data_IF_657352476798
#
_entry.id   IF_657352476798
#
_cell.length_a   1.000
_cell.length_b   1.000
_cell.length_c   1.000
_cell.angle_alpha   90.00
_cell.angle_beta   90.00
_cell.angle_gamma   90.00
#
_symmetry.space_group_name_H-M   'P 1'
#
loop_
_entity.id
_entity.type
_entity.pdbx_description
1 polymer ?
#
# COMPACT_ATOMS: atom_id res chain seq x y z
N UNK A 1 -2.18 45.98 -34.09
CA UNK A 1 -2.19 44.53 -34.01
C UNK A 1 -1.96 44.29 -32.05
N UNK A 2 -3.44 43.67 -31.44
CA UNK A 2 -3.82 43.27 -30.31
C UNK A 2 -3.18 41.71 -30.21
N UNK A 3 -2.11 41.84 -29.44
CA UNK A 3 -1.54 40.33 -28.41
C UNK A 3 -2.64 40.08 -27.68
N UNK A 4 -3.41 39.08 -27.83
CA UNK A 4 -4.36 38.07 -26.57
C UNK A 4 -2.72 37.38 -26.35
N UNK A 5 -2.51 37.85 -24.78
CA UNK A 5 -2.08 36.51 -23.63
C UNK A 5 -2.96 35.51 -23.57
N UNK A 6 -3.08 34.48 -24.19
CA UNK A 6 -3.92 33.21 -23.35
C UNK A 6 -2.94 32.90 -21.96
N UNK A 7 -4.05 33.43 -20.75
CA UNK A 7 -3.63 33.13 -19.73
C UNK A 7 -4.58 31.63 -19.48
N UNK A 8 -2.99 30.83 -19.63
CA UNK A 8 -3.66 29.64 -19.29
C UNK A 8 -3.66 28.84 -17.81
N UNK A 9 -5.20 28.79 -17.79
CA UNK A 9 -5.63 28.16 -16.36
C UNK A 9 -5.20 26.89 -16.39
N UNK A 10 -3.85 27.16 -14.97
CA UNK A 10 -3.53 26.21 -14.54
C UNK A 10 -4.40 25.48 -13.98
N UNK A 11 -5.20 24.77 -14.23
CA UNK A 11 -6.45 23.70 -13.47
C UNK A 11 -5.60 23.57 -12.53
N UNK A 12 -6.21 23.55 -10.89
CA UNK A 12 -5.49 23.75 -9.71
C UNK A 12 -5.87 22.05 -9.73
N UNK A 13 -4.74 21.04 -9.99
CA UNK A 13 -4.93 19.41 -9.36
C UNK A 13 -5.58 19.14 -7.97
N UNK A 14 -6.42 18.78 -7.51
CA UNK A 14 -7.29 17.91 -6.86
C UNK A 14 -6.33 16.43 -6.20
N UNK A 15 -5.60 17.34 -5.13
CA UNK A 15 -4.96 16.10 -4.25
C UNK A 15 -5.69 15.78 -2.90
N UNK A 16 -6.15 14.97 -2.92
CA UNK A 16 -6.60 14.22 -1.65
C UNK A 16 -6.16 12.90 -1.13
N UNK A 17 -5.41 12.98 -0.31
CA UNK A 17 -4.72 11.70 0.12
C UNK A 17 -5.22 11.77 2.11
N UNK A 18 -5.67 10.19 1.95
CA UNK A 18 -6.35 9.60 2.98
C UNK A 18 -5.74 8.28 3.72
N UNK A 19 -4.97 8.16 5.08
CA UNK A 19 -4.57 7.06 5.55
C UNK A 19 -5.88 6.82 6.29
N UNK A 20 -6.46 5.47 6.23
CA UNK A 20 -7.04 4.68 7.33
C UNK A 20 -6.42 3.80 8.31
N UNK A 21 -6.16 3.40 9.68
CA UNK A 21 -5.57 2.30 9.78
C UNK A 21 -7.11 1.61 10.99
N UNK A 22 -7.13 0.11 11.61
CA UNK A 22 -8.01 -0.47 11.76
C UNK A 22 -8.08 0.64 12.95
N UNK A 23 -9.29 0.70 13.94
CA UNK A 23 -10.56 1.18 14.43
C UNK A 23 -10.41 2.90 14.26
N UNK A 24 -9.82 3.62 13.60
CA UNK A 24 -9.59 4.62 12.70
C UNK A 24 -11.11 5.15 12.21
N UNK A 25 -11.74 6.15 11.92
CA UNK A 25 -12.46 6.64 11.31
C UNK A 25 -12.50 7.66 9.47
N UNK A 26 -12.59 6.99 8.73
CA UNK A 26 -12.09 8.24 7.39
C UNK A 26 -12.24 9.24 7.76
N UNK A 27 -11.55 10.75 7.21
CA UNK A 27 -12.34 12.20 7.46
C UNK A 27 -13.07 12.43 6.64
N UNK A 28 -13.38 11.84 5.53
CA UNK A 28 -14.81 11.97 4.44
C UNK A 28 -15.81 10.78 4.37
N UNK A 29 -17.10 11.28 4.01
CA UNK A 29 -18.26 10.12 4.02
C UNK A 29 -18.52 9.44 2.81
N UNK A 30 -18.02 10.13 1.71
CA UNK A 30 -17.68 9.75 0.47
C UNK A 30 -16.48 9.03 0.08
N UNK A 31 -15.83 7.67 -1.15
CA UNK A 31 -14.79 7.07 -1.36
C UNK A 31 -15.03 7.03 -3.06
N UNK A 32 -16.00 7.93 -3.48
CA UNK A 32 -15.90 7.42 -4.73
C UNK A 32 -15.23 8.33 -5.40
N UNK A 33 -14.38 7.33 -6.06
CA UNK A 33 -13.44 8.30 -7.51
C UNK A 33 -11.74 8.45 -6.72
N UNK A 34 -11.94 7.85 -4.93
CA UNK A 34 -10.51 7.19 -4.44
C UNK A 34 -9.86 6.44 -5.17
N UNK A 35 -8.65 6.19 -5.59
CA UNK A 35 -8.19 4.39 -5.84
C UNK A 35 -7.92 4.27 -4.60
N UNK A 36 -7.84 2.92 -4.13
CA UNK A 36 -7.77 2.75 -2.80
C UNK A 36 -6.87 1.75 -2.91
N UNK A 37 -5.45 2.01 -2.02
CA UNK A 37 -4.12 1.11 -1.75
C UNK A 37 -4.35 0.77 -0.70
N UNK A 38 -4.11 -0.85 -0.77
CA UNK A 38 -3.79 -1.68 0.46
C UNK A 38 -1.81 -1.62 0.31
N UNK A 39 -2.00 -1.31 1.89
CA UNK A 39 -0.30 -1.35 2.24
C UNK A 39 0.07 -2.59 2.88
N UNK A 40 0.07 -3.50 2.39
CA UNK A 40 0.98 -5.04 2.70
C UNK A 40 1.91 -5.09 2.82
N UNK A 41 2.55 -5.94 3.62
CA UNK A 41 4.21 -6.00 3.75
C UNK A 41 4.29 -6.42 5.15
N UNK A 42 5.56 -6.27 5.43
CA UNK A 42 6.68 -6.10 7.03
C UNK A 42 5.84 -4.83 7.88
N UNK A 43 5.48 -5.56 8.91
CA UNK A 43 4.61 -4.74 10.15
C UNK A 43 5.66 -5.61 11.33
N UNK A 44 6.72 -4.91 11.72
CA UNK A 44 7.88 -5.47 12.97
C UNK A 44 7.60 -4.71 14.65
N UNK A 45 6.38 -4.58 14.62
CA UNK A 45 5.77 -4.01 16.19
C UNK A 45 5.97 -2.86 16.41
N UNK A 46 6.40 -1.87 15.28
CA UNK A 46 7.42 -0.60 15.66
C UNK A 46 9.00 -0.80 15.40
N UNK A 47 9.81 -1.95 15.28
CA UNK A 47 10.79 -1.81 15.17
C UNK A 47 11.32 -2.08 13.76
N UNK A 48 10.60 -2.52 12.62
CA UNK A 48 11.15 -1.61 11.34
C UNK A 48 10.55 -0.37 10.75
N UNK A 49 11.43 0.26 10.43
CA UNK A 49 10.80 1.33 9.00
C UNK A 49 9.60 1.41 9.13
N UNK A 50 9.00 3.08 9.75
CA UNK A 50 7.59 2.87 8.98
C UNK A 50 7.29 3.53 7.74
N UNK A 51 7.57 2.54 6.64
CA UNK A 51 7.44 2.66 5.38
C UNK A 51 6.07 2.70 5.13
N UNK A 52 5.07 2.88 5.78
CA UNK A 52 4.02 3.44 5.78
C UNK A 52 3.78 4.36 5.66
N UNK A 53 4.24 5.62 6.75
CA UNK A 53 4.02 6.65 6.55
C UNK A 53 4.94 7.83 4.87
N UNK A 54 5.95 7.19 4.63
CA UNK A 54 6.68 7.20 3.46
C UNK A 54 5.87 7.25 2.48
N UNK A 55 4.98 6.56 2.05
CA UNK A 55 3.52 6.24 1.20
C UNK A 55 2.43 7.25 1.54
N UNK A 56 2.44 7.52 2.56
CA UNK A 56 1.47 8.45 2.68
C UNK A 56 1.77 9.97 2.33
N UNK A 57 3.22 10.16 2.50
CA UNK A 57 3.51 11.60 2.05
C UNK A 57 3.76 11.49 0.54
N UNK A 58 4.09 10.37 -0.35
CA UNK A 58 4.30 10.16 -1.43
C UNK A 58 3.31 10.27 -1.89
N UNK A 59 1.78 9.74 -1.70
CA UNK A 59 0.70 10.27 -2.42
C UNK A 59 0.18 11.47 -2.16
N UNK A 60 0.24 12.06 -1.13
CA UNK A 60 -0.11 13.14 -0.80
C UNK A 60 0.31 14.55 -1.86
N UNK A 61 1.64 14.32 -2.22
CA UNK A 61 2.48 15.16 -3.36
C UNK A 61 1.94 14.93 -4.72
N UNK A 62 1.27 13.58 -5.12
CA UNK A 62 0.71 13.16 -5.72
C UNK A 62 -0.61 13.97 -6.33
N UNK A 63 -1.15 13.80 -7.65
CA UNK A 63 -1.93 14.44 -8.44
C UNK A 63 -2.78 13.25 -8.55
N UNK A 64 -4.33 13.75 -7.59
CA UNK A 64 -5.88 12.36 -8.07
C UNK A 64 -5.83 12.39 -6.21
N UNK A 65 -6.94 11.67 -5.87
CA UNK A 65 -7.46 11.27 -4.99
C UNK A 65 -7.14 9.30 -4.44
N UNK A 66 -6.47 9.71 -3.18
CA UNK A 66 -5.73 8.19 -3.02
C UNK A 66 -6.50 8.24 -1.23
N UNK A 67 -6.81 6.92 -1.28
CA UNK A 67 -7.35 6.13 0.06
C UNK A 67 -6.47 5.21 0.43
N UNK A 68 -5.77 5.18 1.35
CA UNK A 68 -4.88 3.82 2.36
C UNK A 68 -5.25 3.54 3.23
N UNK A 69 -4.88 2.00 2.76
CA UNK A 69 -5.89 1.10 3.97
C UNK A 69 -4.46 0.60 4.86
N UNK A 70 -3.95 0.97 5.72
CA UNK A 70 -2.96 1.04 6.24
C UNK A 70 -3.09 -0.25 7.74
N UNK A 71 -2.54 -1.62 7.03
CA UNK A 71 -3.01 -2.38 8.10
C UNK A 71 -2.18 -2.38 9.71
N UNK A 72 -0.88 -1.29 9.93
CA UNK A 72 0.08 -0.50 11.07
C UNK A 72 -0.93 0.13 11.74
N UNK A 73 -1.15 -0.55 13.02
CA UNK A 73 -1.46 0.15 14.56
C UNK A 73 -0.33 0.63 14.79
N UNK A 74 -0.76 1.80 15.52
CA UNK A 74 0.10 2.74 16.32
C UNK A 74 0.66 1.77 18.48
N UNK A 75 -0.82 1.29 18.76
CA UNK A 75 -0.52 0.92 20.19
C UNK A 75 -1.43 -0.92 19.93
N UNK A 76 -1.00 -1.82 18.77
CA UNK A 76 -1.51 -3.37 19.21
C UNK A 76 -1.63 -3.69 20.20
N UNK A 77 -2.22 -4.48 20.53
CA UNK A 77 -2.48 -5.19 21.39
C UNK A 77 -3.37 -7.10 21.19
N UNK A 78 -2.81 -7.90 20.72
CA UNK A 78 -3.08 -8.91 20.09
C UNK A 78 -3.44 -9.65 21.38
N UNK A 79 -3.56 -9.28 22.89
CA UNK A 79 -3.88 -10.01 24.02
C UNK A 79 -5.13 -9.48 24.21
N UNK A 80 -5.44 -8.07 23.71
CA UNK A 80 -6.80 -8.17 23.66
C UNK A 80 -8.20 -8.99 23.23
N UNK A 81 -9.06 -8.93 24.28
CA UNK A 81 -10.22 -10.31 23.90
C UNK A 81 -10.61 -9.57 22.87
N UNK A 82 -10.97 -10.44 21.35
CA UNK A 82 -11.23 -10.31 19.89
C UNK A 82 -10.33 -9.34 19.03
N UNK A 83 -9.35 -8.82 19.40
CA UNK A 83 -8.44 -7.74 18.90
C UNK A 83 -7.85 -8.26 17.77
N UNK A 84 -7.34 -9.72 17.67
CA UNK A 84 -6.79 -10.98 16.76
C UNK A 84 -7.80 -10.87 15.70
N UNK A 85 -9.00 -11.29 15.76
CA UNK A 85 -9.80 -11.66 15.06
C UNK A 85 -10.56 -10.30 13.85
N UNK A 86 -10.45 -9.51 14.65
CA UNK A 86 -10.94 -7.79 14.47
C UNK A 86 -9.61 -7.39 13.22
N UNK A 87 -8.39 -7.43 13.48
CA UNK A 87 -6.96 -7.39 12.98
C UNK A 87 -7.37 -8.08 11.61
N UNK A 88 -7.14 -9.27 11.47
CA UNK A 88 -7.23 -10.32 10.69
C UNK A 88 -8.48 -9.68 9.81
N UNK A 89 -9.88 -9.57 10.20
CA UNK A 89 -11.37 -9.60 9.21
C UNK A 89 -10.99 -7.94 8.74
N UNK A 90 -10.35 -7.40 8.89
CA UNK A 90 -9.99 -6.06 8.69
C UNK A 90 -9.28 -5.84 7.69
N UNK A 91 -7.91 -6.64 7.89
CA UNK A 91 -6.99 -6.89 7.06
C UNK A 91 -7.57 -7.42 5.43
N UNK A 92 -8.24 -8.95 5.31
CA UNK A 92 -8.59 -9.15 3.97
C UNK A 92 -9.88 -8.61 3.92
N UNK A 93 -10.66 -7.55 4.58
CA UNK A 93 -11.58 -7.06 3.70
C UNK A 93 -10.97 -5.78 3.26
N UNK A 94 -10.32 -5.16 3.60
CA UNK A 94 -9.38 -3.85 2.88
C UNK A 94 -8.77 -4.41 2.04
N UNK A 95 -8.10 -5.75 2.22
CA UNK A 95 -7.31 -6.33 1.03
C UNK A 95 -8.19 -6.67 -0.33
N UNK A 96 -9.69 -7.08 -0.31
CA UNK A 96 -10.70 -7.13 -0.97
C UNK A 96 -11.06 -6.42 -1.64
N UNK A 97 -11.29 -5.10 -0.72
CA UNK A 97 -11.70 -3.77 -1.53
C UNK A 97 -10.78 -2.86 -1.79
N UNK A 98 -9.47 -2.88 -2.15
CA UNK A 98 -7.99 -2.15 -2.71
C UNK A 98 -8.28 -2.48 -4.00
N UNK A 99 -8.12 -1.53 -4.89
CA UNK A 99 -7.94 -1.40 -6.55
C UNK A 99 -6.61 -1.32 -6.71
N UNK A 100 -5.46 -1.73 -5.62
CA UNK A 100 -4.26 -1.58 -5.69
C UNK A 100 -3.98 -2.42 -4.27
N UNK A 101 -2.68 -3.23 -4.21
CA UNK A 101 -2.00 -3.51 -3.33
C UNK A 101 -0.72 -3.50 -3.17
N UNK A 102 -0.16 -2.47 -2.96
CA UNK A 102 0.94 -2.65 -2.84
C UNK A 102 1.72 -3.19 -1.41
N UNK A 103 3.21 -4.31 -1.87
CA UNK A 103 3.32 -5.47 -0.78
C UNK A 103 4.83 -4.71 -0.72
N UNK A 104 5.04 -4.19 0.04
CA UNK A 104 6.59 -4.43 0.92
C UNK A 104 7.03 -5.18 1.75
N UNK A 105 7.95 -6.38 1.47
CA UNK A 105 8.60 -7.17 2.25
C UNK A 105 10.75 -6.63 2.44
N UNK A 106 10.34 -6.32 3.45
CA UNK A 106 11.77 -5.77 4.30
C UNK A 106 13.09 -7.61 4.49
N UNK A 107 13.89 -7.28 4.22
CA UNK A 107 14.91 -8.19 4.02
C UNK A 107 15.19 -8.66 5.23
N UNK A 108 15.02 -7.82 6.29
CA UNK A 108 15.39 -8.66 7.80
C UNK A 108 13.61 -9.54 8.29
N UNK A 109 12.93 -9.31 7.78
CA UNK A 109 11.78 -9.80 8.08
C UNK A 109 11.48 -11.44 8.04
N UNK A 110 10.68 -11.60 8.53
CA UNK A 110 10.18 -13.36 8.32
C UNK A 110 8.77 -12.89 7.32
N UNK A 111 8.09 -12.43 7.56
CA UNK A 111 6.41 -12.08 6.95
C UNK A 111 5.94 -13.34 6.40
N UNK A 112 5.56 -13.59 7.75
CA UNK A 112 5.26 -14.83 7.00
C UNK A 112 3.55 -15.03 6.66
N UNK A 113 2.50 -13.70 6.99
CA UNK A 113 1.50 -13.52 6.86
C UNK A 113 1.11 -12.86 5.76
N UNK A 114 2.07 -12.22 4.87
CA UNK A 114 2.46 -11.07 3.98
C UNK A 114 2.86 -12.58 2.95
N UNK A 115 3.32 -13.21 3.14
CA UNK A 115 3.66 -14.69 2.21
C UNK A 115 2.13 -15.06 1.44
N UNK A 116 1.56 -15.28 3.01
CA UNK A 116 0.42 -15.85 2.92
C UNK A 116 -0.78 -14.88 1.93
N UNK A 117 -0.83 -13.59 2.32
CA UNK A 117 -1.92 -12.49 1.39
C UNK A 117 -1.08 -12.76 0.20
N UNK A 118 0.09 -12.57 -0.04
CA UNK A 118 0.58 -12.66 -1.37
C UNK A 118 -0.28 -13.77 -2.43
N UNK A 119 -0.11 -15.37 -2.27
CA UNK A 119 -0.71 -16.10 -2.36
C UNK A 119 -2.35 -15.75 -2.49
N UNK A 120 -3.16 -15.35 -1.94
CA UNK A 120 -4.64 -15.13 -2.03
C UNK A 120 -4.76 -13.74 -2.80
N UNK A 121 -4.06 -13.00 -3.14
CA UNK A 121 -3.96 -11.99 -4.36
C UNK A 121 -3.04 -12.12 -5.44
N UNK A 122 -2.21 -13.36 -5.68
CA UNK A 122 -1.31 -13.31 -6.45
C UNK A 122 -1.89 -13.55 -7.84
N UNK A 123 -3.10 -13.77 -8.21
CA UNK A 123 -4.04 -13.96 -9.43
C UNK A 123 -4.82 -12.70 -9.90
N UNK A 124 -5.11 -11.61 -8.90
CA UNK A 124 -5.82 -10.53 -8.79
C UNK A 124 -5.74 -9.37 -9.55
N UNK A 125 -4.33 -9.34 -10.03
CA UNK A 125 -3.95 -8.71 -11.12
C UNK A 125 -3.81 -7.02 -10.56
N UNK A 126 -3.88 -6.74 -9.17
CA UNK A 126 -3.95 -5.69 -8.31
C UNK A 126 -2.65 -5.73 -7.29
N UNK A 127 -1.90 -6.63 -7.63
CA UNK A 127 -0.68 -6.83 -6.51
C UNK A 127 0.33 -6.10 -7.08
N UNK A 128 1.81 -5.62 -6.22
CA UNK A 128 2.70 -4.86 -7.03
C UNK A 128 3.62 -5.44 -5.82
N UNK A 129 4.76 -6.05 -5.97
CA UNK A 129 5.48 -6.52 -4.65
C UNK A 129 6.80 -5.51 -5.05
N UNK A 130 7.30 -5.16 -3.71
CA UNK A 130 8.74 -4.64 -3.41
C UNK A 130 9.45 -5.97 -2.76
N UNK A 131 10.60 -6.40 -2.65
CA UNK A 131 10.44 -7.16 -2.22
C UNK A 131 12.30 -6.91 -1.60
N UNK A 132 13.23 -7.08 -1.00
CA UNK A 132 14.46 -6.85 -0.86
C UNK A 132 15.07 -8.12 -1.05
N UNK A 133 16.45 -7.96 -2.01
CA UNK A 133 17.05 -9.21 -2.08
C UNK A 133 17.67 -10.30 -1.00
N UNK A 134 17.35 -9.36 -0.27
CA UNK A 134 18.37 -10.37 1.56
C UNK A 134 17.16 -11.02 2.17
N UNK A 135 15.90 -10.95 1.88
CA UNK A 135 14.83 -11.45 2.25
C UNK A 135 15.07 -12.83 2.07
N UNK A 136 14.90 -13.74 3.30
CA UNK A 136 15.10 -15.36 3.43
C UNK A 136 14.37 -15.99 2.54
N UNK A 137 13.15 -15.78 2.22
CA UNK A 137 12.91 -16.63 0.95
C UNK A 137 12.58 -15.49 -0.36
N UNK A 138 13.21 -14.96 -0.76
CA UNK A 138 13.42 -14.15 -2.10
C UNK A 138 13.14 -15.05 -3.48
N UNK A 139 13.78 -15.90 -3.12
CA UNK A 139 13.43 -16.65 -4.59
C UNK A 139 12.11 -17.63 -4.89
N UNK A 140 11.70 -17.36 -3.33
CA UNK A 140 10.34 -17.96 -3.72
C UNK A 140 9.28 -17.52 -4.08
N UNK A 141 9.22 -15.89 -3.78
CA UNK A 141 8.80 -14.57 -4.20
C UNK A 141 9.29 -14.36 -5.50
N UNK A 142 10.30 -14.45 -5.68
CA UNK A 142 10.85 -14.29 -7.21
C UNK A 142 10.10 -14.87 -8.40
N UNK A 143 10.14 -16.10 -7.88
CA UNK A 143 9.55 -17.55 -8.73
C UNK A 143 8.32 -17.55 -8.84
N UNK A 144 7.55 -17.09 -7.35
CA UNK A 144 6.20 -17.23 -8.10
C UNK A 144 5.53 -15.50 -8.77
N UNK A 145 6.01 -14.63 -8.26
CA UNK A 145 5.89 -13.31 -8.96
C UNK A 145 5.87 -13.48 -10.82
N UNK A 146 7.09 -13.99 -10.75
CA UNK A 146 7.39 -14.37 -12.38
C UNK A 146 6.06 -15.24 -13.26
N UNK A 147 5.90 -16.09 -12.14
CA UNK A 147 4.89 -17.27 -12.36
C UNK A 147 3.79 -16.85 -12.90
N UNK A 148 3.36 -15.56 -12.41
CA UNK A 148 1.68 -14.95 -12.16
C UNK A 148 1.62 -13.59 -12.66
N UNK A 149 3.07 -13.08 -13.28
CA UNK A 149 2.74 -12.04 -13.79
C UNK A 149 2.99 -10.67 -12.93
N UNK A 150 2.97 -10.99 -11.90
CA UNK A 150 3.29 -10.11 -10.42
C UNK A 150 4.33 -9.02 -10.95
N UNK A 151 4.26 -7.90 -11.16
CA UNK A 151 5.12 -6.71 -10.64
C UNK A 151 6.18 -7.22 -9.56
N UNK A 152 7.69 -7.27 -9.74
CA UNK A 152 8.35 -7.15 -8.72
C UNK A 152 9.75 -6.46 -8.92
N UNK A 153 9.73 -5.32 -7.86
CA UNK A 153 10.97 -4.52 -7.36
C UNK A 153 11.79 -5.03 -6.52
N UNK A 154 13.31 -4.58 -6.37
CA UNK A 154 14.10 -4.86 -5.51
C UNK A 154 13.95 -3.88 -4.27
N UNK A 155 13.07 -2.96 -4.19
CA UNK A 155 12.63 -1.64 -3.32
C UNK A 155 11.47 -1.33 -3.48
N UNK A 156 11.35 -0.66 -2.34
CA UNK A 156 10.17 0.85 -2.07
C UNK A 156 10.41 1.66 -3.38
N UNK A 157 11.74 2.06 -3.10
CA UNK A 157 12.53 3.38 -4.20
C UNK A 157 11.33 3.16 -5.55
N UNK A 158 12.32 1.54 -5.44
CA UNK A 158 11.81 1.41 -7.57
C UNK A 158 10.50 1.19 -8.05
N UNK A 159 9.90 0.67 -6.94
CA UNK A 159 8.61 0.62 -7.01
C UNK A 159 8.04 1.93 -7.63
N UNK A 160 8.19 2.54 -6.42
CA UNK A 160 7.84 4.23 -7.08
C UNK A 160 7.51 4.71 -7.82
N UNK A 161 9.30 4.72 -8.39
CA UNK A 161 9.54 5.15 -9.64
C UNK A 161 9.13 4.16 -10.97
N UNK A 162 8.93 3.01 -10.93
CA UNK A 162 8.94 2.87 -12.42
C UNK A 162 7.25 2.05 -12.21
N UNK A 163 6.44 2.13 -11.26
CA UNK A 163 5.02 1.85 -11.43
C UNK A 163 4.34 3.14 -11.93
N UNK A 164 4.92 4.37 -11.73
CA UNK A 164 4.24 5.63 -12.01
C UNK A 164 2.96 5.75 -11.09
N UNK A 165 2.87 4.73 -9.98
CA UNK A 165 2.14 5.21 -8.41
C UNK A 165 2.64 6.38 -7.69
#
# INVERSE_FOLDING_TARGET
>A
MAAMMACGTVCAQERETYMMRPHEELPVADTAGFTKIFLAGTIDMGNSRDWQAELLEHFSDKDGKYLLFNPRQENWNGGKDGEMDYQVNWELDHLEQADIIIMYIIGSSKSPITLLEMGLHARSGKLIVACEPDFYRYDNVRITCAYYGIPLYSSLEELLEASGL
#
